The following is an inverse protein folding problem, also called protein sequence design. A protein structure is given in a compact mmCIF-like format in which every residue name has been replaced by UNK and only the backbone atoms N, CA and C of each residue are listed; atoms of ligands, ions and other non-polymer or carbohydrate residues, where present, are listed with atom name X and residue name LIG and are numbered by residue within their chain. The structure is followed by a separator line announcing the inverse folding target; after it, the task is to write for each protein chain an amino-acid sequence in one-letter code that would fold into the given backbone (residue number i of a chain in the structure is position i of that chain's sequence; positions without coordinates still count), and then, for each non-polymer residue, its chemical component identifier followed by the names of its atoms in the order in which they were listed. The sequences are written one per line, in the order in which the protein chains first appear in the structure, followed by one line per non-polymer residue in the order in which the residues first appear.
data_IF_036930066940
#
_entry.id   IF_036930066940
#
_cell.length_a   1.000
_cell.length_b   1.000
_cell.length_c   1.000
_cell.angle_alpha   90.00
_cell.angle_beta   90.00
_cell.angle_gamma   90.00
#
_symmetry.space_group_name_H-M   'P 1'
#
loop_
_entity.id
_entity.type
_entity.pdbx_description
1 polymer ?
#
# COMPACT_ATOMS: atom_id res chain seq x y z
N UNK A 1 10.59 0.75 1.69
CA UNK A 1 11.77 1.59 2.80
C UNK A 1 10.65 3.14 3.36
N UNK A 2 10.41 4.20 2.48
CA UNK A 2 9.98 5.67 3.04
C UNK A 2 8.63 5.20 4.13
N UNK A 3 7.44 4.36 2.97
CA UNK A 3 6.67 4.66 3.72
C UNK A 3 7.04 4.01 5.41
N UNK A 4 7.67 3.49 5.32
CA UNK A 4 7.47 2.24 6.48
C UNK A 4 8.27 3.40 7.74
N UNK A 5 9.34 4.28 7.13
CA UNK A 5 10.32 5.41 7.70
C UNK A 5 9.19 6.85 8.22
N UNK A 6 8.33 6.85 7.48
CA UNK A 6 7.26 7.83 7.69
C UNK A 6 6.59 7.71 8.60
N UNK A 7 5.89 5.90 8.85
CA UNK A 7 4.77 6.11 9.59
C UNK A 7 5.87 5.96 10.79
N UNK A 8 6.58 5.02 11.25
CA UNK A 8 7.93 4.32 12.06
C UNK A 8 8.41 5.34 13.09
N UNK A 9 9.00 6.78 12.14
CA UNK A 9 9.81 7.41 13.28
C UNK A 9 8.84 8.34 13.77
N UNK A 10 8.15 8.90 13.56
CA UNK A 10 6.58 9.41 14.37
C UNK A 10 6.63 8.92 15.72
N UNK A 11 6.29 7.38 15.40
CA UNK A 11 5.65 6.65 16.50
C UNK A 11 6.86 6.22 17.42
N UNK A 12 8.25 6.08 17.41
CA UNK A 12 9.40 5.83 18.23
C UNK A 12 9.48 7.37 18.54
N UNK A 13 9.04 8.41 18.13
CA UNK A 13 9.10 9.41 18.83
C UNK A 13 7.98 9.49 19.88
N UNK A 14 6.83 9.34 19.64
CA UNK A 14 5.67 9.51 20.72
C UNK A 14 5.85 8.36 21.78
N UNK A 15 6.80 7.15 21.38
CA UNK A 15 7.24 6.36 22.38
C UNK A 15 8.07 6.88 23.30
N UNK A 16 8.88 7.37 23.18
CA UNK A 16 10.05 8.09 23.44
C UNK A 16 9.27 9.18 24.37
N UNK A 17 8.10 9.87 24.19
CA UNK A 17 7.82 11.03 24.97
C UNK A 17 6.67 10.32 25.55
N UNK A 18 6.57 9.45 26.09
CA UNK A 18 5.44 8.41 27.16
C UNK A 18 6.14 8.54 28.14
N UNK A 19 5.21 8.70 29.59
CA UNK A 19 5.97 8.94 30.83
C UNK A 19 5.70 7.91 31.50
N UNK A 20 4.94 6.55 31.37
CA UNK A 20 5.56 5.76 32.05
C UNK A 20 6.04 4.43 31.99
N UNK A 21 6.85 4.15 30.86
CA UNK A 21 8.12 3.37 30.17
C UNK A 21 9.24 4.28 31.00
N UNK A 22 10.01 3.37 31.79
CA UNK A 22 11.46 4.05 32.23
C UNK A 22 12.39 3.76 31.16
N UNK A 23 13.34 5.12 31.30
CA UNK A 23 14.14 5.42 29.90
C UNK A 23 14.86 3.94 29.21
N UNK A 24 15.54 3.25 29.87
CA UNK A 24 16.17 2.03 30.04
C UNK A 24 15.98 1.08 29.18
N UNK A 25 13.81 1.05 29.29
CA UNK A 25 13.61 -0.15 29.08
C UNK A 25 13.25 0.47 26.80
N UNK A 26 13.29 1.68 27.33
CA UNK A 26 12.51 2.65 25.57
C UNK A 26 14.08 2.85 24.73
N UNK A 27 15.37 2.95 25.39
CA UNK A 27 16.81 2.80 24.69
C UNK A 27 16.64 1.24 24.47
N UNK A 28 16.55 -0.03 24.77
CA UNK A 28 16.56 -1.44 24.76
C UNK A 28 15.53 -1.54 23.50
N UNK A 29 14.41 -1.10 23.90
CA UNK A 29 13.74 -1.49 22.52
C UNK A 29 13.51 -0.54 21.31
N UNK A 30 14.07 0.65 21.31
CA UNK A 30 14.85 1.67 20.26
C UNK A 30 15.85 0.90 19.55
N UNK A 31 16.76 0.66 20.57
CA UNK A 31 18.40 -0.15 19.77
C UNK A 31 17.87 -1.54 18.98
N UNK A 32 16.49 -2.41 20.01
CA UNK A 32 16.45 -3.59 18.63
C UNK A 32 15.63 -3.62 18.07
N UNK A 33 15.00 -2.29 17.47
CA UNK A 33 14.45 -1.83 16.60
C UNK A 33 15.61 -0.97 15.19
N UNK A 34 16.24 -0.42 15.65
CA UNK A 34 16.98 0.37 15.04
C UNK A 34 18.03 -0.49 14.57
N UNK A 35 19.03 -1.15 15.03
CA UNK A 35 20.34 -2.15 14.86
C UNK A 35 19.75 -3.30 13.87
N UNK A 36 18.64 -3.79 13.56
CA UNK A 36 18.42 -4.45 12.07
C UNK A 36 18.42 -3.83 11.23
N UNK A 37 18.06 -2.41 11.20
CA UNK A 37 17.29 -1.17 10.31
C UNK A 37 19.00 -0.97 9.77
N UNK A 38 19.21 -0.60 10.45
CA UNK A 38 20.99 0.18 10.76
C UNK A 38 21.45 -1.18 9.66
N UNK A 39 22.16 -2.47 10.24
CA UNK A 39 22.23 -3.53 9.46
C UNK A 39 22.49 -3.43 8.00
N UNK A 40 20.74 -3.62 7.68
CA UNK A 40 20.23 -3.74 6.81
C UNK A 40 20.49 -2.70 5.34
N UNK A 41 20.43 -1.41 6.28
CA UNK A 41 21.14 -0.07 5.60
C UNK A 41 22.35 -0.39 4.80
N UNK A 42 23.17 -0.35 5.86
CA UNK A 42 24.46 -0.78 5.60
C UNK A 42 24.79 -1.87 4.58
N UNK A 43 24.48 -2.79 4.65
CA UNK A 43 24.87 -3.72 3.42
C UNK A 43 24.31 -3.26 2.09
N UNK A 44 22.84 -2.50 2.44
CA UNK A 44 22.74 -1.80 0.57
C UNK A 44 23.66 -0.86 0.25
N UNK A 45 24.24 0.22 1.28
CA UNK A 45 25.01 0.77 0.77
C UNK A 45 26.63 -0.08 0.80
N UNK A 46 26.90 -0.80 0.62
CA UNK A 46 27.88 -1.36 0.29
C UNK A 46 27.42 -2.36 -0.48
N UNK A 47 27.02 -3.22 -1.14
CA UNK A 47 26.21 -3.19 -2.40
C UNK A 47 26.42 -2.30 -3.36
N UNK A 48 25.32 -0.90 -2.74
CA UNK A 48 25.64 -0.27 -3.98
C UNK A 48 27.12 0.36 -4.40
N UNK A 49 28.20 0.86 -3.18
CA UNK A 49 29.66 1.21 -3.45
C UNK A 49 30.05 -0.07 -4.63
N UNK A 50 29.86 -1.13 -4.18
CA UNK A 50 30.55 -2.55 -4.69
C UNK A 50 29.92 -2.60 -6.31
N UNK A 51 28.93 -2.01 -6.52
CA UNK A 51 28.47 -2.25 -7.94
C UNK A 51 28.48 -0.83 -8.78
N UNK A 52 28.49 -0.02 -8.19
CA UNK A 52 27.82 1.51 -8.96
C UNK A 52 29.04 2.64 -8.53
N UNK A 53 30.06 2.07 -7.81
CA UNK A 53 31.55 2.90 -7.17
C UNK A 53 30.84 3.90 -5.84
N UNK A 54 29.40 4.15 -5.95
CA UNK A 54 28.44 4.99 -5.07
C UNK A 54 27.93 4.27 -3.88
N UNK A 55 28.12 4.52 -2.68
CA UNK A 55 27.06 3.90 -1.17
C UNK A 55 25.63 4.33 -1.62
N UNK A 56 25.45 5.59 -2.25
CA UNK A 56 24.11 6.79 -2.16
C UNK A 56 23.64 5.83 -4.09
N UNK A 57 23.99 5.44 -4.60
CA UNK A 57 24.08 5.20 -5.79
C UNK A 57 23.28 3.96 -6.16
N UNK A 58 21.55 4.20 -6.28
CA UNK A 58 20.56 3.20 -6.52
C UNK A 58 20.47 2.28 -8.12
N UNK A 59 21.31 2.74 -8.57
CA UNK A 59 21.32 1.99 -10.40
C UNK A 59 20.32 3.32 -11.07
N UNK A 60 19.88 4.39 -10.55
CA UNK A 60 19.00 4.85 -11.28
C UNK A 60 19.46 6.17 -12.34
N UNK A 61 21.24 6.42 -12.11
CA UNK A 61 21.95 6.88 -13.32
C UNK A 61 22.67 5.84 -14.27
N UNK A 62 22.20 4.68 -14.30
CA UNK A 62 22.11 3.27 -15.59
C UNK A 62 21.09 2.71 -16.07
N UNK A 63 19.84 3.34 -15.58
CA UNK A 63 18.83 2.66 -16.26
C UNK A 63 18.80 2.92 -17.55
N UNK A 64 18.82 2.18 -18.50
CA UNK A 64 17.77 2.46 -19.70
C UNK A 64 16.29 2.56 -19.94
N UNK A 65 15.46 3.47 -19.28
CA UNK A 65 14.34 3.60 -19.49
C UNK A 65 14.12 4.46 -20.37
N UNK A 66 12.49 4.65 -20.96
CA UNK A 66 11.68 5.22 -22.12
C UNK A 66 12.08 6.54 -21.79
N UNK A 67 11.84 6.96 -20.60
CA UNK A 67 11.74 8.26 -19.84
C UNK A 67 13.33 8.31 -19.52
N UNK A 68 13.75 9.55 -19.39
CA UNK A 68 15.06 10.20 -18.77
C UNK A 68 14.54 10.89 -17.04
N UNK A 69 14.65 9.53 -16.65
CA UNK A 69 14.04 9.71 -15.19
C UNK A 69 14.84 10.80 -14.02
N UNK A 70 16.22 11.24 -14.26
CA UNK A 70 17.10 11.84 -13.75
C UNK A 70 16.62 13.15 -13.86
N UNK A 71 15.55 13.81 -15.00
CA UNK A 71 14.71 14.92 -15.62
C UNK A 71 13.22 15.33 -14.53
N UNK A 72 12.74 13.56 -14.21
CA UNK A 72 11.65 13.91 -13.30
C UNK A 72 11.94 14.79 -11.85
N UNK A 73 11.41 15.70 -12.12
CA UNK A 73 11.54 17.25 -10.97
C UNK A 73 10.12 16.82 -10.29
N UNK A 74 10.20 16.72 -8.92
CA UNK A 74 9.14 16.33 -8.33
C UNK A 74 8.47 18.14 -8.48
N UNK A 75 7.44 17.48 -8.78
CA UNK A 75 6.47 18.91 -8.92
C UNK A 75 5.05 18.98 -8.34
N UNK A 76 4.70 19.37 -7.41
CA UNK A 76 3.45 19.61 -6.99
C UNK A 76 2.49 20.47 -7.69
N UNK A 77 1.96 19.60 -8.16
CA UNK A 77 0.70 20.71 -9.25
C UNK A 77 -0.42 19.73 -8.96
N UNK A 78 -1.69 20.61 -8.32
CA UNK A 78 -3.16 20.20 -7.49
C UNK A 78 -3.88 19.81 -8.62
N UNK A 79 -3.75 19.60 -10.06
CA UNK A 79 -4.47 18.47 -10.81
C UNK A 79 -3.94 16.86 -10.69
N UNK A 80 -2.61 16.89 -10.55
CA UNK A 80 -2.47 15.47 -9.79
C UNK A 80 -2.79 15.11 -8.48
N UNK A 81 -2.84 15.80 -7.50
CA UNK A 81 -3.74 15.46 -6.26
C UNK A 81 -5.45 14.97 -7.06
N UNK A 82 -5.66 15.93 -7.67
CA UNK A 82 -7.47 14.31 -7.98
C UNK A 82 -7.25 13.66 -8.97
N UNK A 83 -5.64 13.49 -9.31
CA UNK A 83 -5.91 12.36 -10.22
C UNK A 83 -5.39 11.18 -9.26
N UNK A 84 -4.45 11.60 -8.36
CA UNK A 84 -3.66 10.76 -7.29
C UNK A 84 -5.13 10.32 -6.80
N UNK A 85 -5.97 11.48 -6.13
CA UNK A 85 -6.77 10.89 -5.66
C UNK A 85 -7.64 9.62 -6.13
N UNK A 86 -8.04 9.24 -7.71
CA UNK A 86 -9.08 9.05 -8.02
C UNK A 86 -8.37 7.68 -8.48
N UNK A 87 -7.64 7.76 -8.97
CA UNK A 87 -6.64 6.71 -9.38
C UNK A 87 -6.07 5.76 -8.21
N UNK A 88 -5.46 5.89 -7.41
CA UNK A 88 -4.86 4.90 -6.01
C UNK A 88 -6.20 4.88 -4.71
N UNK A 89 -7.05 6.04 -4.98
CA UNK A 89 -7.80 5.38 -3.88
C UNK A 89 -9.38 5.28 -4.51
N UNK A 90 -10.14 5.85 -5.49
CA UNK A 90 -11.59 5.27 -5.81
C UNK A 90 -11.90 5.23 -7.09
N UNK A 91 -10.91 4.78 -7.83
CA UNK A 91 -10.86 3.76 -9.08
C UNK A 91 -11.91 2.40 -8.82
N UNK A 92 -12.76 2.10 -9.23
CA UNK A 92 -13.12 0.68 -9.59
C UNK A 92 -12.58 -0.23 -10.05
N UNK A 93 -12.80 -1.39 -9.96
CA UNK A 93 -11.79 -2.39 -10.68
C UNK A 93 -13.29 -2.96 -12.03
N UNK A 94 -12.22 -3.50 -12.82
CA UNK A 94 -13.41 -3.87 -13.97
C UNK A 94 -13.71 -5.01 -13.34
N UNK A 95 -15.56 -5.12 -13.86
CA UNK A 95 -15.48 -6.41 -13.45
C UNK A 95 -16.88 -7.48 -15.13
N UNK A 96 -16.54 -8.78 -14.85
CA UNK A 96 -17.08 -9.46 -15.97
C UNK A 96 -18.11 -10.52 -15.55
N UNK A 97 -18.45 -10.99 -16.45
CA UNK A 97 -19.30 -12.46 -16.02
C UNK A 97 -18.43 -13.69 -16.41
N UNK A 98 -17.27 -13.91 -17.23
CA UNK A 98 -16.55 -14.23 -17.58
C UNK A 98 -15.11 -14.22 -16.28
N UNK A 99 -14.70 -15.31 -15.73
CA UNK A 99 -13.26 -15.64 -14.89
C UNK A 99 -12.13 -14.76 -16.01
N UNK A 100 -11.50 -13.88 -14.95
CA UNK A 100 -11.35 -13.99 -13.37
C UNK A 100 -12.34 -12.93 -12.96
N UNK A 101 -13.65 -12.67 -12.93
CA UNK A 101 -14.50 -11.85 -12.57
C UNK A 101 -13.83 -10.21 -12.15
N UNK A 102 -12.81 -10.62 -11.80
CA UNK A 102 -12.25 -8.80 -11.62
C UNK A 102 -10.88 -8.39 -11.91
N UNK A 103 -10.70 -7.65 -13.11
CA UNK A 103 -9.68 -6.87 -13.55
C UNK A 103 -9.26 -5.84 -12.72
N UNK A 104 -8.19 -5.15 -13.15
CA UNK A 104 -7.90 -3.52 -12.72
C UNK A 104 -8.01 -3.07 -14.31
N UNK A 105 -8.42 -2.19 -13.75
CA UNK A 105 -8.58 -1.10 -15.12
C UNK A 105 -7.90 -0.34 -15.60
N UNK A 106 -7.63 -0.76 -17.27
CA UNK A 106 -6.79 -0.54 -18.28
C UNK A 106 -7.18 0.49 -19.44
N UNK A 107 -7.29 1.74 -19.29
CA UNK A 107 -6.89 2.54 -20.29
C UNK A 107 -5.58 2.42 -20.76
N UNK A 108 -5.50 3.17 -22.07
CA UNK A 108 -4.74 3.23 -22.69
C UNK A 108 -3.96 4.46 -22.28
N UNK A 109 -2.59 5.09 -22.64
CA UNK A 109 -1.59 6.28 -22.44
C UNK A 109 -2.58 7.68 -22.11
N UNK A 110 -2.45 8.44 -21.16
CA UNK A 110 -3.13 9.44 -20.81
C UNK A 110 -2.23 10.09 -20.54
N UNK A 111 -2.48 11.64 -20.51
CA UNK A 111 -1.65 12.91 -20.32
C UNK A 111 -2.14 13.71 -19.08
N UNK A 112 -1.59 13.41 -17.77
CA UNK A 112 -1.74 15.01 -17.72
C UNK A 112 -0.86 16.01 -17.15
N UNK A 113 -1.03 17.38 -17.50
CA UNK A 113 -0.22 18.13 -17.67
C UNK A 113 0.79 17.48 -18.62
N UNK A 114 2.30 17.81 -18.64
CA UNK A 114 3.07 16.91 -19.68
C UNK A 114 4.05 15.24 -19.26
N UNK A 115 3.38 14.56 -18.58
CA UNK A 115 3.25 13.56 -17.84
C UNK A 115 2.56 12.56 -19.02
N UNK A 116 2.91 11.50 -19.41
CA UNK A 116 2.24 10.23 -19.89
C UNK A 116 2.53 9.03 -18.85
N UNK A 117 0.71 8.78 -18.49
CA UNK A 117 0.84 8.02 -17.45
C UNK A 117 -0.18 6.53 -18.51
N UNK A 118 0.32 5.28 -18.11
CA UNK A 118 -0.32 4.45 -18.24
C UNK A 118 -1.15 3.68 -17.26
N UNK A 119 -2.30 3.51 -17.81
CA UNK A 119 -3.36 3.41 -16.77
C UNK A 119 -3.25 1.66 -17.12
N UNK A 120 -3.04 1.13 -16.03
CA UNK A 120 -3.09 -0.02 -15.05
C UNK A 120 -3.50 0.39 -13.94
N UNK A 121 -4.52 0.42 -13.85
CA UNK A 121 -5.17 1.01 -11.70
C UNK A 121 -6.21 0.67 -11.18
N UNK A 122 -6.26 0.19 -10.23
CA UNK A 122 -7.18 0.54 -9.35
C UNK A 122 -7.12 0.98 -7.97
N UNK A 123 -8.04 1.63 -7.88
CA UNK A 123 -8.51 1.96 -6.09
C UNK A 123 -8.16 1.57 -4.80
N UNK A 124 -7.42 1.74 -3.84
CA UNK A 124 -7.58 1.34 -2.82
C UNK A 124 -8.93 0.58 -2.09
N UNK A 125 -9.93 1.46 -1.95
CA UNK A 125 -11.30 1.27 -1.23
C UNK A 125 -12.01 0.42 -2.76
N UNK A 126 -11.69 -0.44 -3.67
CA UNK A 126 -12.24 -1.41 -4.87
C UNK A 126 -11.96 -2.41 -3.54
N UNK A 127 -11.12 -2.43 -3.05
CA UNK A 127 -10.93 -4.26 -2.08
C UNK A 127 -11.60 -3.37 -0.69
N UNK A 128 -12.58 -4.22 -0.57
CA UNK A 128 -13.64 -3.95 0.71
C UNK A 128 -12.95 -3.95 2.37
N UNK A 129 -11.84 -4.46 2.43
CA UNK A 129 -11.10 -4.76 3.46
C UNK A 129 -10.42 -3.32 4.26
N UNK A 130 -10.23 -2.77 3.14
CA UNK A 130 -9.99 -0.86 3.43
C UNK A 130 -10.80 -0.06 3.65
N UNK A 131 -12.11 -0.21 3.32
CA UNK A 131 -13.25 0.23 4.38
C UNK A 131 -12.93 0.04 6.01
N UNK A 132 -12.02 -0.81 6.59
CA UNK A 132 -12.07 -0.86 7.80
C UNK A 132 -11.32 0.76 8.21
N UNK A 133 -10.55 1.30 7.26
CA UNK A 133 -9.79 2.68 7.73
C UNK A 133 -10.72 3.42 8.26
N UNK A 134 -12.27 3.35 7.55
CA UNK A 134 -12.98 4.28 7.99
C UNK A 134 -13.72 3.80 10.19
N UNK A 135 -12.94 2.81 10.06
CA UNK A 135 -13.58 2.48 11.75
C UNK A 135 -12.48 3.84 12.26
N UNK A 136 -11.55 3.96 11.91
CA UNK A 136 -10.61 5.14 12.80
C UNK A 136 -11.77 6.12 13.19
N UNK A 137 -12.58 6.77 12.53
CA UNK A 137 -13.36 7.85 12.54
C UNK A 137 -14.67 7.16 13.54
N UNK A 138 -14.87 6.04 13.85
CA UNK A 138 -16.20 5.47 14.50
C UNK A 138 -16.15 5.56 16.12
N UNK A 139 -17.14 5.83 16.99
CA UNK A 139 -17.41 6.61 18.22
C UNK A 139 -16.29 4.98 18.91
N UNK A 140 -16.77 4.15 18.59
CA UNK A 140 -16.17 2.98 19.49
C UNK A 140 -14.78 2.71 19.50
N UNK A 141 -14.46 3.42 18.49
CA UNK A 141 -12.66 3.32 18.51
C UNK A 141 -12.03 4.50 18.52
N UNK A 142 -12.80 5.37 18.60
CA UNK A 142 -12.29 6.66 19.08
C UNK A 142 -11.68 6.53 20.45
N UNK A 143 -10.23 6.58 20.69
CA UNK A 143 -9.94 6.19 21.92
C UNK A 143 -9.60 8.09 22.18
N UNK A 144 -9.51 7.53 24.15
CA UNK A 144 -9.25 8.51 24.58
C UNK A 144 -7.39 8.67 24.88
N UNK A 145 -6.51 7.87 24.07
CA UNK A 145 -5.33 7.56 24.08
C UNK A 145 -4.67 8.34 22.79
N UNK A 146 -4.91 9.39 22.88
CA UNK A 146 -3.99 10.60 21.71
C UNK A 146 -2.93 9.96 21.19
N UNK A 147 -2.18 8.95 21.52
CA UNK A 147 -0.71 8.55 21.34
C UNK A 147 -1.22 7.53 20.03
N UNK A 148 -2.24 6.93 20.72
CA UNK A 148 -2.34 5.56 19.79
C UNK A 148 -3.36 6.25 18.22
N UNK A 149 -3.42 6.96 18.26
CA UNK A 149 -4.71 8.04 17.40
C UNK A 149 -3.35 8.48 16.70
N UNK A 150 -2.55 9.51 16.88
CA UNK A 150 -1.66 10.05 16.47
C UNK A 150 -0.86 8.62 15.55
N UNK A 151 -0.21 7.60 16.20
CA UNK A 151 0.10 6.61 15.75
C UNK A 151 -0.67 6.24 13.98
N UNK A 152 -2.13 5.57 14.09
CA UNK A 152 -2.83 5.54 13.11
C UNK A 152 -2.63 6.32 12.54
N UNK A 153 -2.95 8.04 12.55
CA UNK A 153 -2.86 9.08 12.03
C UNK A 153 -1.26 8.96 10.75
N UNK A 154 -0.33 8.91 11.20
CA UNK A 154 0.88 9.19 10.82
C UNK A 154 0.88 7.86 9.85
N UNK A 155 0.71 6.11 10.52
CA UNK A 155 0.77 4.98 8.99
C UNK A 155 0.13 5.72 7.62
N UNK A 156 -1.45 6.48 8.00
CA UNK A 156 -2.13 6.43 6.96
C UNK A 156 -1.43 8.21 6.40
N UNK A 157 -1.24 9.21 6.92
CA UNK A 157 -0.59 9.96 6.49
C UNK A 157 1.00 9.66 5.58
N UNK A 158 1.75 8.96 6.34
CA UNK A 158 2.85 8.23 5.78
C UNK A 158 2.58 7.34 4.22
N UNK A 159 2.06 6.17 4.30
CA UNK A 159 1.30 5.76 3.20
C UNK A 159 0.62 6.69 2.07
N UNK A 160 -0.02 7.47 2.53
CA UNK A 160 -0.34 8.56 1.68
C UNK A 160 0.55 9.53 0.72
N UNK A 161 1.65 10.15 1.66
CA UNK A 161 2.90 10.76 1.27
C UNK A 161 3.74 9.70 0.12
N UNK A 162 4.03 8.65 0.34
CA UNK A 162 4.58 7.74 -0.51
C UNK A 162 3.87 7.27 -1.49
N UNK A 163 2.58 6.73 -1.45
CA UNK A 163 1.46 7.03 -2.82
C UNK A 163 1.90 8.16 -4.00
N UNK A 164 1.57 9.47 -2.86
CA UNK A 164 2.03 10.39 -3.85
C UNK A 164 3.21 10.88 -4.23
N UNK A 165 4.36 10.43 -3.55
CA UNK A 165 5.79 10.41 -4.63
C UNK A 165 5.73 9.49 -5.26
N UNK A 166 5.20 7.95 -5.19
CA UNK A 166 5.22 7.25 -6.66
C UNK A 166 4.37 7.26 -7.54
N UNK A 167 3.54 8.67 -7.15
CA UNK A 167 2.48 8.69 -8.66
C UNK A 167 3.38 9.95 -9.49
N UNK A 168 3.97 10.84 -8.21
CA UNK A 168 4.28 11.72 -9.04
C UNK A 168 5.76 11.63 -9.89
N UNK A 169 6.61 10.87 -9.10
CA UNK A 169 7.66 10.32 -9.94
C UNK A 169 7.45 9.15 -11.23
N UNK A 170 6.84 8.40 -10.90
CA UNK A 170 6.52 7.27 -11.38
C UNK A 170 5.56 7.15 -12.14
N UNK A 171 4.56 7.76 -12.32
CA UNK A 171 3.06 7.44 -12.60
C UNK A 171 2.01 6.53 -12.20
N UNK A 172 1.44 6.38 -12.43
CA UNK A 172 0.24 5.20 -12.06
C UNK A 172 0.51 4.07 -12.94
N UNK A 173 0.74 2.86 -11.62
CA UNK A 173 1.11 1.81 -12.20
C UNK A 173 0.36 0.92 -10.35
N UNK A 174 -0.12 -0.61 -10.94
CA UNK A 174 -1.00 -1.41 -9.62
C UNK A 174 0.53 -1.84 -9.10
N UNK A 175 1.85 -2.15 -9.44
CA UNK A 175 2.25 -2.65 -8.34
C UNK A 175 3.08 -1.31 -7.45
N UNK A 176 2.56 0.01 -7.72
CA UNK A 176 3.12 1.06 -6.63
C UNK A 176 2.19 0.58 -5.31
N UNK A 177 1.01 0.59 -5.95
CA UNK A 177 0.00 0.23 -4.70
C UNK A 177 0.42 -0.62 -3.51
N UNK A 178 1.40 -1.92 -3.82
CA UNK A 178 1.70 -2.57 -2.94
C UNK A 178 2.96 -1.69 -1.74
N UNK A 179 3.33 -0.65 -2.20
CA UNK A 179 3.82 0.33 -0.80
C UNK A 179 3.05 0.87 -0.17
N UNK A 180 1.60 1.30 -0.53
CA UNK A 180 0.80 1.68 0.80
C UNK A 180 -0.49 0.25 1.10
N UNK A 181 -0.32 -0.64 0.36
CA UNK A 181 -1.76 -1.38 0.31
C UNK A 181 -0.85 -2.19 1.52
N UNK A 182 -0.01 -2.90 2.17
CA UNK A 182 0.51 -3.64 3.14
C UNK A 182 0.69 -2.60 4.26
N UNK A 183 0.98 -1.31 4.86
CA UNK A 183 0.93 -0.90 5.97
C UNK A 183 -0.49 -0.62 5.97
N UNK A 184 -1.51 0.48 4.68
CA UNK A 184 -2.63 0.34 5.21
C UNK A 184 -4.10 -0.74 5.40
N UNK A 185 -3.40 -1.71 5.09
CA UNK A 185 -3.55 -3.19 4.89
C UNK A 185 -3.87 -3.74 6.46
N UNK A 186 -2.55 -3.36 7.07
CA UNK A 186 -1.95 -3.81 8.28
C UNK A 186 -2.89 -3.31 9.37
N UNK A 187 -3.20 -2.00 9.13
CA UNK A 187 -3.64 -0.86 10.06
C UNK A 187 -5.58 -1.59 9.92
N UNK A 188 -5.86 -1.52 8.61
CA UNK A 188 -7.17 -2.45 8.74
C UNK A 188 -7.59 -3.38 9.13
N UNK A 189 -6.43 -4.20 9.36
CA UNK A 189 -6.61 -5.68 10.32
C UNK A 189 -7.07 -5.32 11.64
N UNK A 190 -6.46 -4.18 11.93
CA UNK A 190 -5.91 -3.66 13.14
C UNK A 190 -6.91 -2.87 14.04
N UNK A 191 -7.49 -2.48 13.39
CA UNK A 191 -8.77 -1.78 13.19
C UNK A 191 -9.92 -2.24 13.44
N UNK A 192 -10.27 -3.51 12.68
CA UNK A 192 -11.46 -4.21 12.57
C UNK A 192 -11.33 -5.40 13.55
N UNK A 193 -9.56 -5.98 14.00
CA UNK A 193 -9.68 -6.36 15.13
C UNK A 193 -10.26 -6.02 16.62
N UNK A 194 -9.80 -4.49 16.60
CA UNK A 194 -10.45 -3.41 17.64
C UNK A 194 -11.37 -3.24 17.58
N UNK A 195 -12.01 -2.89 16.91
CA UNK A 195 -13.85 -3.50 16.46
C UNK A 195 -14.25 -4.45 17.13
N UNK A 196 -13.95 -5.70 16.62
CA UNK A 196 -14.46 -6.61 17.28
C UNK A 196 -14.38 -6.63 18.21
N UNK A 197 -13.37 -6.81 18.73
CA UNK A 197 -13.28 -7.18 20.42
C UNK A 197 -13.97 -6.14 21.41
N UNK A 198 -14.77 -4.98 20.56
CA UNK A 198 -15.65 -4.07 21.38
C UNK A 198 -17.44 -4.28 21.26
N UNK A 199 -17.62 -5.50 20.32
CA UNK A 199 -18.83 -6.09 19.48
C UNK A 199 -19.64 -6.89 20.62
N UNK A 200 -19.37 -6.42 21.80
CA UNK A 200 -20.18 -7.49 22.67
C UNK A 200 -21.27 -7.90 22.51
N UNK A 201 -22.32 -6.67 22.20
CA UNK A 201 -23.48 -6.85 21.84
C UNK A 201 -24.35 -6.77 20.42
N UNK A 202 -23.55 -6.04 19.29
CA UNK A 202 -23.73 -6.00 17.82
C UNK A 202 -23.52 -7.26 17.27
N UNK A 203 -25.70 -8.27 17.08
CA UNK A 203 -24.84 -9.32 16.58
C UNK A 203 -24.59 -9.34 15.00
N UNK A 204 -24.73 -7.83 14.30
CA UNK A 204 -24.53 -7.70 13.05
C UNK A 204 -23.07 -7.69 13.03
N UNK A 205 -21.80 -7.13 13.59
CA UNK A 205 -20.47 -6.55 13.34
C UNK A 205 -19.84 -7.46 13.00
N UNK A 206 -19.81 -8.50 13.39
CA UNK A 206 -19.04 -9.93 13.44
C UNK A 206 -19.33 -10.59 11.96
N UNK A 207 -20.13 -10.50 11.39
CA UNK A 207 -20.72 -11.31 10.14
C UNK A 207 -20.32 -10.31 9.04
N UNK A 208 -20.48 -8.95 9.59
CA UNK A 208 -20.21 -8.06 8.50
C UNK A 208 -18.88 -7.82 8.13
N UNK A 209 -18.29 -7.83 9.46
CA UNK A 209 -16.42 -7.85 8.99
C UNK A 209 -16.12 -8.86 8.22
N UNK A 210 -16.53 -10.19 8.59
CA UNK A 210 -16.44 -11.48 8.29
C UNK A 210 -16.23 -11.41 6.43
N UNK A 211 -17.67 -11.06 6.43
CA UNK A 211 -17.91 -11.22 4.75
C UNK A 211 -17.32 -9.62 4.13
N UNK A 212 -16.59 -8.83 4.99
CA UNK A 212 -15.78 -7.75 4.10
C UNK A 212 -14.56 -8.36 3.92
N UNK A 213 -13.57 -9.22 4.81
CA UNK A 213 -12.31 -10.00 4.35
C UNK A 213 -12.40 -11.24 3.43
N UNK A 214 -13.33 -11.84 3.69
CA UNK A 214 -13.87 -13.09 2.35
C UNK A 214 -14.14 -12.66 1.45
N UNK A 215 -15.24 -11.34 0.97
CA UNK A 215 -14.71 -10.74 -0.12
C UNK A 215 -13.74 -10.20 -0.42
N UNK A 216 -12.67 -9.36 0.16
CA UNK A 216 -11.49 -8.90 0.10
C UNK A 216 -10.21 -9.95 -0.90
N UNK A 217 -10.58 -11.43 0.30
CA UNK A 217 -9.35 -12.63 -0.27
C UNK A 217 -10.29 -13.03 -1.82
N UNK A 218 -11.42 -12.65 -1.99
CA UNK A 218 -11.94 -13.35 -3.28
C UNK A 218 -11.46 -12.52 -4.18
N UNK A 219 -11.98 -11.09 -4.18
CA UNK A 219 -11.48 -10.36 -5.46
C UNK A 219 -9.84 -10.29 -5.40
N UNK A 220 -9.07 -10.07 -4.44
CA UNK A 220 -7.52 -10.19 -4.31
C UNK A 220 -7.24 -11.13 -5.33
N UNK A 221 -7.68 -12.70 -4.95
CA UNK A 221 -7.41 -13.83 -5.53
C UNK A 221 -7.67 -13.77 -6.90
N UNK A 222 -8.89 -13.17 -7.45
CA UNK A 222 -9.15 -13.20 -8.56
C UNK A 222 -8.21 -12.34 -9.38
N UNK A 223 -7.72 -10.70 -8.62
CA UNK A 223 -7.05 -9.99 -9.91
C UNK A 223 -5.67 -10.77 -9.49
N UNK A 224 -5.27 -11.51 -9.25
CA UNK A 224 -3.86 -12.22 -9.99
C UNK A 224 -4.32 -12.82 -11.26
N UNK A 225 -5.22 -13.24 -11.56
CA UNK A 225 -5.68 -13.45 -13.18
C UNK A 225 -6.08 -12.59 -13.55
N UNK A 226 -6.41 -11.29 -13.47
CA UNK A 226 -6.83 -10.88 -14.14
C UNK A 226 -6.29 -9.34 -14.10
N UNK A 227 -4.77 -9.34 -13.73
CA UNK A 227 -3.90 -8.43 -14.67
C UNK A 227 -3.48 -8.58 -16.26
N UNK A 228 -3.01 -7.55 -16.94
CA UNK A 228 -2.46 -7.97 -18.30
C UNK A 228 -0.99 -8.58 -18.38
N UNK A 229 -0.46 -8.90 -17.06
CA UNK A 229 0.73 -9.62 -17.01
C UNK A 229 0.61 -11.20 -16.37
N UNK A 230 -0.70 -11.15 -16.92
CA UNK A 230 -0.88 -12.72 -15.70
C UNK A 230 0.44 -13.87 -16.56
N UNK A 231 1.33 -14.22 -15.88
CA UNK A 231 2.19 -14.92 -15.94
C UNK A 231 1.98 -16.44 -16.60
N UNK A 232 0.78 -16.62 -15.75
CA UNK A 232 0.04 -18.15 -16.01
C UNK A 232 -0.40 -18.19 -17.39
N UNK A 233 -1.35 -17.37 -17.59
CA UNK A 233 -2.13 -17.04 -19.14
C UNK A 233 -0.82 -16.97 -20.01
N UNK A 234 0.33 -16.52 -19.67
CA UNK A 234 1.69 -16.23 -20.58
C UNK A 234 2.69 -17.69 -21.03
N UNK A 235 2.72 -18.38 -19.58
CA UNK A 235 3.72 -19.31 -19.49
C UNK A 235 3.26 -20.63 -19.60
N UNK A 236 1.44 -20.86 -19.01
CA UNK A 236 1.12 -22.10 -18.96
C UNK A 236 -0.27 -21.60 -19.35
N UNK A 237 -0.66 -21.62 -20.60
CA UNK A 237 -2.23 -21.02 -20.90
C UNK A 237 -3.36 -22.68 -20.79
N UNK A 238 -2.55 -23.71 -20.80
CA UNK A 238 -3.15 -24.57 -20.43
C UNK A 238 -3.73 -25.23 -18.93
N UNK A 239 -2.76 -24.42 -18.29
CA UNK A 239 -3.48 -24.13 -16.97
C UNK A 239 -4.22 -23.28 -16.62
N UNK A 240 -4.01 -22.03 -16.79
CA UNK A 240 -5.08 -20.92 -17.25
C UNK A 240 -6.37 -21.64 -17.44
N UNK A 241 -6.78 -22.20 -18.57
CA UNK A 241 -7.81 -22.69 -18.96
C UNK A 241 -8.28 -24.00 -18.73
N UNK A 242 -7.63 -24.65 -17.62
CA UNK A 242 -8.01 -25.59 -16.56
C UNK A 242 -9.06 -25.04 -15.68
N UNK A 243 -8.16 -23.92 -14.98
CA UNK A 243 -8.73 -22.74 -13.95
C UNK A 243 -10.01 -22.29 -14.15
N UNK A 244 -10.19 -21.68 -15.31
CA UNK A 244 -11.09 -20.99 -16.16
C UNK A 244 -12.59 -21.95 -16.29
N UNK A 245 -12.07 -23.34 -16.53
CA UNK A 245 -13.20 -24.28 -16.35
C UNK A 245 -13.69 -24.86 -15.57
N UNK A 246 -12.76 -24.14 -14.04
CA UNK A 246 -13.85 -24.82 -12.54
C UNK A 246 -15.01 -23.66 -12.38
N UNK A 247 -14.61 -22.39 -13.01
CA UNK A 247 -15.53 -21.05 -12.68
C UNK A 247 -16.59 -21.31 -14.09
N UNK A 248 -16.64 -21.94 -14.86
CA UNK A 248 -17.21 -22.14 -16.06
C UNK A 248 -18.79 -22.75 -15.48
N UNK A 249 -19.93 -21.61 -15.29
CA UNK A 249 -21.14 -22.72 -14.85
C UNK A 249 -22.24 -23.00 -16.46
#
# INVERSE_FOLDING_TARGET
AIAVMCAVAPTAVLYLLEKETPWKYKLADLAAFVIPVAIGGGLICVYNAARFGSPTEFGTSYQLTVSDITRNTLRIDPSRLVAFVYYYLLQPLDTGLIFPFFSAHAEGLFTIGNYMYHTCSMGLFAIPMFLCLLLLVHPSIQQKNLSKRLTYLFFILGALLVAFLDFSLGGIFVRYLCDITLPLGILALLLALEYEARLTENRFGRPILLCIFVCSIFIGSMLIFGNENCMLLTSAPEQYLRIMDLFRL
#
